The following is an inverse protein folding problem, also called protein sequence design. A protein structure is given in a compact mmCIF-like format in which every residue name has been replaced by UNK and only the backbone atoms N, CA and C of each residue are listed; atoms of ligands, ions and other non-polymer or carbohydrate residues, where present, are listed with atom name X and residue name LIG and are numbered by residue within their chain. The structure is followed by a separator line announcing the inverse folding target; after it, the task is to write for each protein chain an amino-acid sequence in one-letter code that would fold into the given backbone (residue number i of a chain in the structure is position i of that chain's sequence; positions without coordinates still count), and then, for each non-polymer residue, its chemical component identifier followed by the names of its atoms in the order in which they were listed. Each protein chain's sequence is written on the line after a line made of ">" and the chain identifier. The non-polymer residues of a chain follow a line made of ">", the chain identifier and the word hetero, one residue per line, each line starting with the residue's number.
data_IF_630987288271
#
_entry.id   IF_630987288271
#
_cell.length_a   1.000
_cell.length_b   1.000
_cell.length_c   1.000
_cell.angle_alpha   90.00
_cell.angle_beta   90.00
_cell.angle_gamma   90.00
#
_symmetry.space_group_name_H-M   'P 1'
#
loop_
_entity.id
_entity.type
_entity.pdbx_description
1 polymer ?
#
# COMPACT_ATOMS: atom_id res chain seq x y z
N UNK A 1 -19.50 17.84 -2.72
CA UNK A 1 -19.99 16.81 -3.77
C UNK A 1 -21.42 16.36 -3.53
N UNK A 2 -22.31 15.79 -4.37
CA UNK A 2 -23.51 15.43 -3.71
C UNK A 2 -23.44 13.73 -3.80
N UNK A 3 -23.82 12.90 -2.35
CA UNK A 3 -23.84 11.93 -2.27
C UNK A 3 -24.28 10.42 -3.57
N UNK A 4 -25.42 11.42 -3.88
CA UNK A 4 -26.31 10.86 -5.27
C UNK A 4 -25.24 10.32 -6.25
N UNK A 5 -25.25 11.86 -7.12
CA UNK A 5 -23.42 11.53 -7.62
C UNK A 5 -22.59 10.43 -7.48
N UNK A 6 -21.72 10.58 -6.15
CA UNK A 6 -20.66 9.86 -5.72
C UNK A 6 -21.17 8.01 -6.09
N UNK A 7 -22.25 8.15 -5.79
CA UNK A 7 -22.56 6.73 -6.03
C UNK A 7 -23.26 5.78 -6.99
N UNK A 8 -23.64 6.68 -8.18
CA UNK A 8 -23.98 6.57 -9.48
C UNK A 8 -22.74 6.88 -10.27
N UNK A 9 -21.34 7.17 -9.88
CA UNK A 9 -20.70 7.70 -10.34
C UNK A 9 -19.70 5.97 -10.17
N UNK A 10 -19.79 5.58 -8.50
CA UNK A 10 -18.95 4.12 -8.53
C UNK A 10 -19.74 2.80 -8.88
N UNK A 11 -21.18 2.90 -9.42
CA UNK A 11 -22.02 1.82 -9.34
C UNK A 11 -21.51 2.14 -11.15
N UNK A 12 -21.34 2.70 -11.66
CA UNK A 12 -20.68 2.45 -13.30
C UNK A 12 -19.30 1.98 -13.49
N UNK A 13 -18.67 2.94 -12.67
CA UNK A 13 -17.53 2.44 -12.82
C UNK A 13 -17.29 1.11 -12.39
N UNK A 14 -17.57 0.41 -11.31
CA UNK A 14 -17.94 -1.15 -11.02
C UNK A 14 -18.28 -1.98 -11.80
N UNK A 15 -18.72 -1.14 -12.70
CA UNK A 15 -19.66 -2.03 -14.39
C UNK A 15 -18.27 -2.23 -15.22
N UNK A 16 -17.96 -0.56 -15.69
CA UNK A 16 -16.74 -0.68 -16.47
C UNK A 16 -15.88 -1.42 -15.83
N UNK A 17 -14.99 -1.66 -15.03
CA UNK A 17 -14.37 -2.48 -14.21
C UNK A 17 -14.39 -4.07 -13.84
N UNK A 18 -15.38 -4.81 -14.27
CA UNK A 18 -15.53 -5.83 -14.81
C UNK A 18 -15.05 -5.97 -15.90
N UNK A 19 -14.92 -5.39 -17.25
CA UNK A 19 -14.13 -5.87 -18.05
C UNK A 19 -12.69 -5.88 -18.29
N UNK A 20 -12.25 -4.58 -17.14
CA UNK A 20 -10.27 -4.73 -17.26
C UNK A 20 -9.91 -5.70 -17.10
N UNK A 21 -8.63 -6.34 -17.46
CA UNK A 21 -7.90 -7.46 -17.54
C UNK A 21 -6.80 -7.22 -16.00
N UNK A 22 -7.66 -7.52 -15.49
CA UNK A 22 -7.13 -7.40 -13.87
C UNK A 22 -6.16 -8.75 -13.67
N UNK A 23 -4.99 -8.63 -13.05
CA UNK A 23 -4.00 -9.68 -12.91
C UNK A 23 -3.73 -9.92 -11.46
N UNK A 24 -3.02 -10.60 -11.11
CA UNK A 24 -1.97 -10.78 -9.85
C UNK A 24 -0.76 -10.81 -10.53
N UNK A 25 0.32 -10.27 -9.78
CA UNK A 25 1.44 -11.04 -9.96
C UNK A 25 1.97 -12.74 -9.47
N UNK A 26 3.12 -13.30 -10.66
CA UNK A 26 3.10 -14.61 -10.04
C UNK A 26 4.08 -14.43 -8.66
N UNK A 27 4.00 -15.19 -7.91
CA UNK A 27 4.72 -15.34 -6.43
C UNK A 27 5.50 -16.22 -6.05
N UNK A 28 6.64 -16.06 -5.61
CA UNK A 28 7.48 -16.61 -5.01
C UNK A 28 7.76 -16.20 -3.46
N UNK A 29 7.52 -17.38 -2.52
CA UNK A 29 7.72 -17.00 -0.85
C UNK A 29 8.66 -17.69 -0.67
N UNK A 30 9.07 -17.79 0.63
CA UNK A 30 9.90 -18.08 1.70
C UNK A 30 10.66 -17.83 1.80
N UNK A 31 11.89 -17.98 2.83
CA UNK A 31 13.42 -17.92 2.90
C UNK A 31 13.84 -18.21 2.24
N UNK A 32 15.21 -17.32 1.78
CA UNK A 32 16.02 -17.37 0.34
C UNK A 32 14.98 -17.24 -1.07
N UNK A 33 13.78 -17.02 -0.89
CA UNK A 33 12.73 -16.74 -2.47
C UNK A 33 13.72 -15.73 -3.14
N UNK A 34 14.50 -14.53 -2.32
CA UNK A 34 15.27 -13.65 -2.94
C UNK A 34 16.21 -14.18 -4.20
N UNK A 35 16.74 -15.25 -4.39
CA UNK A 35 17.65 -16.03 -5.58
C UNK A 35 16.54 -16.26 -6.62
N UNK A 36 15.58 -16.68 -6.57
CA UNK A 36 14.30 -16.57 -7.41
C UNK A 36 14.75 -15.22 -8.49
N UNK A 37 15.16 -14.48 -8.39
CA UNK A 37 14.88 -13.40 -8.97
C UNK A 37 16.37 -13.91 -10.72
N UNK A 38 17.43 -14.52 -9.81
CA UNK A 38 17.74 -14.84 -10.70
C UNK A 38 17.59 -15.80 -11.63
N UNK A 39 16.58 -16.83 -11.47
CA UNK A 39 16.38 -17.75 -12.15
C UNK A 39 15.02 -16.98 -13.20
N UNK A 40 14.37 -16.31 -12.67
CA UNK A 40 13.14 -15.49 -12.98
C UNK A 40 13.87 -15.09 -14.84
N UNK A 41 14.91 -14.01 -14.21
CA UNK A 41 15.86 -13.23 -14.67
C UNK A 41 15.89 -14.38 -16.32
N UNK A 42 16.48 -14.87 -15.88
CA UNK A 42 17.07 -15.99 -16.81
C UNK A 42 15.87 -16.93 -17.74
N UNK A 43 14.69 -17.11 -17.26
CA UNK A 43 13.63 -17.90 -17.83
C UNK A 43 12.84 -17.31 -18.81
N UNK A 44 13.03 -15.09 -18.31
CA UNK A 44 12.43 -14.49 -19.41
C UNK A 44 13.45 -14.20 -20.31
N UNK A 45 14.48 -14.33 -20.20
CA UNK A 45 15.57 -14.05 -21.25
C UNK A 45 15.87 -12.68 -20.85
N UNK A 46 16.11 -11.90 -20.02
CA UNK A 46 16.57 -10.96 -19.60
C UNK A 46 17.78 -10.84 -18.46
N UNK A 47 18.64 -9.90 -19.27
CA UNK A 47 20.09 -9.84 -19.02
C UNK A 47 20.48 -8.91 -18.16
N UNK A 48 19.94 -7.33 -18.41
CA UNK A 48 20.04 -6.33 -17.64
C UNK A 48 19.64 -5.83 -16.92
N UNK A 49 19.23 -6.59 -15.64
CA UNK A 49 17.82 -5.78 -14.80
C UNK A 49 18.24 -4.52 -13.91
N UNK A 50 17.37 -3.42 -14.00
CA UNK A 50 17.66 -2.07 -13.09
C UNK A 50 17.43 -2.70 -11.91
N UNK A 51 18.18 -2.54 -11.06
CA UNK A 51 17.97 -2.70 -9.48
C UNK A 51 18.00 -1.25 -8.69
N UNK A 52 16.59 -1.32 -8.14
CA UNK A 52 16.59 -0.41 -6.78
C UNK A 52 16.51 -0.79 -5.86
N UNK A 53 17.34 -0.34 -4.80
CA UNK A 53 17.52 -0.86 -3.84
C UNK A 53 18.36 0.16 -2.55
N UNK A 54 17.88 0.40 -1.40
CA UNK A 54 18.68 0.84 -0.74
C UNK A 54 20.14 0.89 -0.46
N UNK A 55 21.34 1.27 -0.47
CA UNK A 55 22.96 1.50 0.13
C UNK A 55 22.39 0.55 1.07
N UNK A 56 21.56 0.09 2.39
CA UNK A 56 21.38 -0.71 3.32
C UNK A 56 21.48 -2.45 2.83
N UNK A 57 20.75 -2.27 1.98
CA UNK A 57 19.97 -3.61 1.00
C UNK A 57 21.15 -4.36 0.46
N UNK A 58 21.55 -3.48 -0.41
CA UNK A 58 22.86 -3.56 -1.50
C UNK A 58 24.08 -4.20 -0.61
N UNK A 59 23.88 -4.37 0.75
CA UNK A 59 25.42 -4.06 1.65
C UNK A 59 24.82 -5.32 2.66
N UNK A 60 23.74 -5.89 1.98
CA UNK A 60 23.15 -6.97 2.74
C UNK A 60 23.92 -8.58 2.64
N UNK A 61 23.93 -9.31 3.13
CA UNK A 61 24.24 -10.30 2.83
C UNK A 61 23.51 -11.21 1.60
N UNK A 62 22.05 -10.78 1.87
CA UNK A 62 21.39 -11.84 0.49
C UNK A 62 21.43 -11.25 -0.57
N UNK A 63 21.47 -9.95 -0.81
CA UNK A 63 21.68 -9.43 -2.00
C UNK A 63 23.49 -9.39 -2.13
N UNK A 64 24.37 -9.64 -1.93
CA UNK A 64 25.67 -10.28 -1.97
C UNK A 64 25.30 -11.56 -2.72
N UNK A 65 24.54 -12.35 -2.27
CA UNK A 65 24.46 -13.86 -2.54
C UNK A 65 23.73 -14.08 -3.63
N UNK A 66 22.69 -13.01 -3.99
CA UNK A 66 22.31 -12.90 -5.40
C UNK A 66 22.71 -12.14 -6.45
N UNK A 67 24.02 -11.07 -5.80
CA UNK A 67 24.49 -10.36 -6.94
C UNK A 67 25.41 -12.09 -7.21
N UNK A 68 26.00 -12.85 -6.89
CA UNK A 68 27.02 -13.92 -6.60
C UNK A 68 26.08 -14.69 -7.83
N UNK A 69 24.77 -14.88 -7.59
CA UNK A 69 23.93 -15.85 -8.35
C UNK A 69 23.53 -15.49 -9.78
N UNK A 70 23.46 -13.92 -9.80
CA UNK A 70 23.40 -13.25 -10.99
C UNK A 70 25.05 -13.31 -11.92
N UNK A 71 25.82 -13.09 -11.22
CA UNK A 71 27.35 -13.04 -11.89
C UNK A 71 27.39 -14.60 -12.56
N UNK A 72 26.92 -15.57 -12.21
CA UNK A 72 27.16 -16.72 -12.64
C UNK A 72 26.45 -17.18 -13.74
N UNK A 73 25.19 -16.42 -13.96
CA UNK A 73 24.14 -16.31 -15.10
C UNK A 73 24.95 -15.80 -16.05
N UNK A 74 25.64 -14.21 -16.17
CA UNK A 74 26.29 -13.44 -17.33
C UNK A 74 25.03 -12.49 -17.24
N UNK A 75 24.45 -11.79 -16.07
CA UNK A 75 23.63 -11.20 -15.90
C UNK A 75 24.11 -9.80 -15.09
N UNK A 76 23.68 -8.55 -15.67
CA UNK A 76 24.60 -7.32 -15.60
C UNK A 76 23.84 -6.51 -14.96
N UNK A 77 24.05 -6.15 -13.55
CA UNK A 77 23.29 -5.43 -12.83
C UNK A 77 23.40 -3.34 -12.86
N UNK A 78 22.71 -3.09 -13.29
CA UNK A 78 22.74 -1.98 -12.65
C UNK A 78 21.69 -1.31 -12.05
N UNK A 79 22.47 -0.93 -10.49
CA UNK A 79 21.90 -0.39 -9.25
C UNK A 79 21.97 1.42 -9.46
N UNK A 80 20.28 1.62 -8.54
CA UNK A 80 19.91 2.86 -7.87
C UNK A 80 20.00 2.73 -6.66
N UNK A 81 20.51 3.73 -5.64
CA UNK A 81 20.30 3.27 -4.58
C UNK A 81 19.45 4.32 -3.78
N UNK A 82 19.32 5.42 -4.13
CA UNK A 82 19.12 6.87 -4.01
C UNK A 82 17.83 7.40 -3.80
N UNK A 83 16.92 6.43 -3.39
CA UNK A 83 15.56 6.66 -3.67
C UNK A 83 14.93 7.47 -2.40
N UNK A 84 14.52 8.32 -1.93
CA UNK A 84 14.39 9.19 -1.13
C UNK A 84 12.50 8.33 -0.64
N UNK A 85 12.14 8.76 0.26
CA UNK A 85 10.88 8.53 1.52
C UNK A 85 10.47 9.73 0.38
N UNK A 86 8.99 8.96 -0.16
CA UNK A 86 7.78 9.90 -1.12
C UNK A 86 8.47 10.29 -2.30
N UNK A 87 9.05 9.45 -3.37
CA UNK A 87 9.75 9.73 -4.37
C UNK A 87 9.16 11.43 -5.19
N UNK A 88 10.47 11.87 -5.58
CA UNK A 88 9.89 12.71 -6.48
C UNK A 88 9.99 12.86 -7.90
N UNK A 89 9.31 13.40 -8.72
CA UNK A 89 9.25 13.78 -10.50
C UNK A 89 10.68 13.76 -10.88
N UNK A 90 11.33 14.64 -10.17
CA UNK A 90 12.94 14.78 -10.23
C UNK A 90 13.72 13.16 -10.48
N UNK A 91 13.21 11.99 -9.27
CA UNK A 91 14.01 10.60 -8.81
C UNK A 91 13.64 9.65 -9.59
N UNK A 92 11.89 10.00 -10.02
CA UNK A 92 11.88 9.14 -11.21
C UNK A 92 11.86 9.23 -12.41
N UNK A 93 12.43 10.69 -12.77
CA UNK A 93 13.18 11.21 -14.46
C UNK A 93 14.51 10.81 -14.01
N UNK A 94 15.89 10.54 -13.35
CA UNK A 94 16.80 10.48 -12.77
C UNK A 94 16.79 8.71 -13.19
N UNK A 95 15.78 7.82 -12.60
CA UNK A 95 15.97 6.56 -12.61
C UNK A 95 15.57 6.23 -14.38
N UNK A 96 14.71 7.16 -15.05
CA UNK A 96 13.92 6.44 -16.24
C UNK A 96 15.39 7.22 -17.15
N UNK A 97 16.26 7.86 -16.95
CA UNK A 97 17.04 8.04 -17.57
C UNK A 97 18.16 7.16 -17.71
N UNK A 98 18.63 6.83 -16.39
CA UNK A 98 19.75 5.91 -15.70
C UNK A 98 19.44 4.51 -16.65
N UNK A 99 18.19 4.18 -16.46
CA UNK A 99 17.90 2.84 -17.35
C UNK A 99 18.13 2.74 -18.50
N UNK A 100 17.81 3.55 -19.43
CA UNK A 100 17.96 4.14 -21.13
C UNK A 100 19.57 4.19 -21.32
N UNK A 101 20.36 4.70 -20.07
CA UNK A 101 21.61 4.76 -20.86
C UNK A 101 22.01 3.16 -20.44
N UNK A 102 22.01 3.16 -19.09
CA UNK A 102 22.75 0.89 -18.84
C UNK A 102 21.45 0.26 -19.93
N UNK A 103 21.25 0.81 -21.03
CA UNK A 103 20.21 -0.20 -21.45
C UNK A 103 19.65 -1.42 -21.07
N UNK A 104 18.96 -0.61 -19.47
CA UNK A 104 18.43 -2.28 -19.34
C UNK A 104 17.03 -2.45 -19.85
N UNK A 105 16.62 -3.82 -19.18
CA UNK A 105 15.32 -4.48 -20.25
C UNK A 105 14.22 -4.98 -19.25
N UNK A 106 14.91 -4.63 -17.29
CA UNK A 106 13.68 -5.03 -16.59
C UNK A 106 14.25 -4.04 -15.34
N UNK A 107 12.89 -4.01 -14.72
CA UNK A 107 12.91 -3.56 -13.25
C UNK A 107 13.23 -4.97 -11.79
N UNK A 108 14.09 -4.56 -11.15
CA UNK A 108 14.25 -5.63 -9.85
C UNK A 108 13.85 -4.63 -8.75
N UNK A 109 12.82 -4.51 -8.02
CA UNK A 109 12.85 -3.89 -6.96
C UNK A 109 13.08 -4.54 -5.75
N UNK A 110 13.90 -3.87 -4.80
CA UNK A 110 13.86 -4.33 -3.29
C UNK A 110 13.64 -3.33 -2.52
N UNK A 111 12.57 -3.21 -1.86
CA UNK A 111 12.41 -1.87 -0.56
C UNK A 111 10.66 -1.78 -0.19
N UNK A 112 10.57 -1.36 0.52
CA UNK A 112 9.17 -0.51 0.76
C UNK A 112 8.77 -0.12 -0.49
N UNK A 113 7.28 0.74 -0.10
CA UNK A 113 6.43 1.44 -0.99
C UNK A 113 7.15 2.16 -2.04
N UNK A 114 8.07 3.10 -1.08
CA UNK A 114 8.87 4.24 -1.60
C UNK A 114 9.50 4.21 -2.87
N UNK A 115 10.62 3.12 -3.06
CA UNK A 115 11.28 2.13 -3.75
C UNK A 115 10.20 1.77 -5.11
N UNK A 116 9.20 1.03 -5.03
CA UNK A 116 8.28 0.52 -5.51
C UNK A 116 7.41 1.52 -6.27
N UNK A 117 6.94 2.67 -5.72
CA UNK A 117 6.66 3.35 -6.58
C UNK A 117 7.47 4.40 -7.69
N UNK A 118 8.60 4.29 -7.17
CA UNK A 118 9.55 5.24 -7.84
C UNK A 118 10.29 4.19 -9.20
N UNK A 119 9.90 3.07 -8.73
CA UNK A 119 10.13 1.93 -10.65
C UNK A 119 8.93 2.13 -11.05
N UNK A 120 8.35 2.21 -10.34
CA UNK A 120 6.56 1.91 -11.30
C UNK A 120 6.11 3.19 -11.92
N UNK A 121 6.68 4.44 -11.60
CA UNK A 121 6.41 5.69 -12.25
C UNK A 121 7.76 6.21 -13.22
N UNK A 122 8.68 5.59 -12.77
CA UNK A 122 9.63 5.17 -14.04
C UNK A 122 9.39 4.47 -14.98
N UNK A 123 8.86 3.13 -14.94
CA UNK A 123 8.36 2.28 -15.74
C UNK A 123 7.56 2.81 -16.45
N UNK A 124 6.36 3.48 -16.22
CA UNK A 124 5.32 4.07 -16.63
C UNK A 124 5.47 5.56 -17.59
N UNK A 125 6.69 6.30 -17.40
CA UNK A 125 7.17 7.33 -18.18
C UNK A 125 8.50 6.37 -19.22
N UNK A 126 8.87 5.40 -19.05
CA UNK A 126 9.60 4.44 -20.13
C UNK A 126 8.75 3.90 -21.09
N UNK A 127 7.37 4.18 -21.12
CA UNK A 127 6.22 3.54 -21.54
C UNK A 127 5.68 4.73 -22.32
N UNK A 128 6.17 5.62 -21.74
CA UNK A 128 5.31 6.57 -22.48
C UNK A 128 6.28 8.27 -22.44
N UNK A 129 7.05 8.08 -23.59
CA UNK A 129 8.33 9.14 -23.64
C UNK A 129 7.59 10.20 -24.16
N UNK A 130 6.31 10.04 -24.81
CA UNK A 130 6.11 11.20 -25.48
C UNK A 130 5.05 12.15 -24.60
N UNK A 131 5.19 11.55 -23.20
CA UNK A 131 4.41 12.91 -22.74
C UNK A 131 5.07 12.47 -21.04
N UNK A 132 5.10 14.19 -20.80
CA UNK A 132 5.37 14.22 -19.21
C UNK A 132 4.97 13.17 -17.50
N UNK A 133 5.54 13.08 -16.92
CA UNK A 133 4.70 12.36 -15.62
C UNK A 133 3.48 13.14 -15.05
N UNK A 134 3.31 14.35 -15.33
CA UNK A 134 2.32 15.05 -15.16
C UNK A 134 0.89 14.92 -15.72
N UNK A 135 1.10 14.08 -16.76
CA UNK A 135 -0.21 13.80 -17.76
C UNK A 135 -0.30 12.50 -17.65
N UNK A 136 0.63 11.68 -16.59
CA UNK A 136 0.50 10.59 -16.37
C UNK A 136 -0.22 9.91 -15.12
N UNK A 137 -0.36 11.57 -14.32
CA UNK A 137 -1.16 11.32 -12.97
C UNK A 137 -2.75 11.21 -13.53
N UNK A 138 -3.05 10.33 -12.93
CA UNK A 138 -4.84 9.47 -12.49
C UNK A 138 -4.64 8.67 -13.00
N UNK A 139 -6.11 7.81 -13.52
CA UNK A 139 -6.57 6.56 -13.54
C UNK A 139 -6.67 6.36 -15.20
N UNK A 140 -5.55 5.21 -15.36
CA UNK A 140 -5.52 4.69 -16.92
C UNK A 140 -4.84 5.45 -17.91
N UNK A 141 -3.95 6.39 -17.17
CA UNK A 141 -3.47 7.29 -18.59
C UNK A 141 -1.86 6.83 -19.24
N UNK A 142 -1.79 5.57 -18.68
CA UNK A 142 0.00 5.03 -19.76
C UNK A 142 -0.65 4.29 -19.99
N UNK A 143 -1.62 3.22 -20.37
CA UNK A 143 -2.28 2.52 -21.79
C UNK A 143 -1.34 1.92 -22.24
N UNK A 144 -0.14 1.00 -21.78
CA UNK A 144 1.00 0.61 -22.54
C UNK A 144 1.63 0.02 -21.67
N UNK A 145 2.13 -1.19 -22.40
CA UNK A 145 3.21 -2.10 -21.65
C UNK A 145 4.42 -1.50 -21.25
N UNK A 146 4.62 -1.85 -19.33
CA UNK A 146 6.03 -1.55 -19.28
C UNK A 146 7.09 -2.26 -19.25
N UNK A 147 7.74 -1.96 -19.06
CA UNK A 147 9.01 -2.77 -18.67
C UNK A 147 8.72 -3.94 -17.47
N UNK A 148 9.17 -5.10 -17.56
CA UNK A 148 8.99 -5.92 -16.82
C UNK A 148 9.07 -5.56 -15.47
N UNK A 149 8.27 -6.02 -14.33
CA UNK A 149 8.98 -5.61 -12.91
C UNK A 149 8.75 -6.68 -11.75
N UNK A 150 9.77 -6.79 -11.50
CA UNK A 150 9.54 -7.87 -10.41
C UNK A 150 10.36 -6.78 -8.89
N UNK A 151 9.04 -7.62 -8.22
CA UNK A 151 8.84 -6.98 -6.81
C UNK A 151 9.28 -7.43 -5.59
N UNK A 152 10.28 -6.73 -5.18
CA UNK A 152 10.64 -7.93 -3.68
C UNK A 152 10.30 -7.07 -2.31
N UNK A 153 9.47 -6.79 -1.92
CA UNK A 153 8.89 -6.32 -0.57
C UNK A 153 9.87 -6.27 0.53
N UNK A 154 10.53 -5.39 1.12
CA UNK A 154 11.12 -5.43 2.45
C UNK A 154 10.09 -5.04 3.72
N UNK A 155 8.78 -4.62 3.58
CA UNK A 155 8.28 -4.40 4.55
C UNK A 155 6.90 -4.94 4.50
N UNK A 156 6.09 -5.08 5.29
CA UNK A 156 4.94 -6.20 5.47
C UNK A 156 3.70 -4.89 6.04
N UNK A 157 3.19 -4.12 4.69
CA UNK A 157 2.81 -2.93 4.87
C UNK A 157 1.85 -2.41 3.36
N UNK A 158 2.49 -2.04 2.61
CA UNK A 158 1.92 -1.19 1.60
C UNK A 158 1.12 -2.28 0.53
N UNK A 159 1.81 -3.25 0.21
CA UNK A 159 1.22 -4.32 -0.72
C UNK A 159 2.06 -3.76 -1.85
N UNK A 160 2.35 -3.02 -1.87
CA UNK A 160 2.38 -2.55 -3.46
C UNK A 160 3.01 -3.36 -4.66
N UNK A 161 4.04 -4.33 -4.28
CA UNK A 161 3.91 -5.35 -5.38
C UNK A 161 2.60 -5.94 -5.99
N UNK A 162 2.03 -5.74 -5.38
CA UNK A 162 0.55 -5.94 -6.24
C UNK A 162 -0.55 -4.69 -7.03
N UNK A 163 0.24 -3.78 -6.48
CA UNK A 163 -1.30 -2.48 -7.12
C UNK A 163 -0.88 -2.00 -8.52
N UNK A 164 -1.89 -1.28 -8.44
CA UNK A 164 -1.85 -0.76 -9.90
C UNK A 164 -0.94 0.83 -9.76
N UNK A 165 -0.87 1.08 -8.85
CA UNK A 165 -0.83 2.36 -8.28
C UNK A 165 0.53 2.77 -7.88
N UNK A 166 1.20 4.40 -8.08
CA UNK A 166 2.66 4.49 -7.80
C UNK A 166 2.39 5.95 -7.35
N UNK A 167 2.80 6.38 -6.21
CA UNK A 167 2.81 7.92 -5.96
C UNK A 167 3.96 8.48 -5.72
N UNK A 168 4.08 9.55 -6.29
CA UNK A 168 4.95 10.64 -6.24
C UNK A 168 4.65 12.11 -5.85
N UNK A 169 5.77 12.69 -5.48
CA UNK A 169 5.68 13.77 -4.83
C UNK A 169 6.27 15.08 -6.18
N UNK A 170 4.91 16.12 -6.06
CA UNK A 170 5.02 17.03 -7.62
C UNK A 170 5.75 18.16 -7.01
N UNK A 171 6.18 18.89 -7.54
CA UNK A 171 6.96 20.26 -7.09
C UNK A 171 6.30 21.14 -6.57
N UNK A 172 5.37 20.63 -6.35
CA UNK A 172 3.95 21.57 -5.76
C UNK A 172 3.75 20.70 -3.83
N UNK A 173 4.92 19.77 -3.34
CA UNK A 173 4.63 18.98 -2.58
C UNK A 173 3.51 18.52 -2.28
N UNK A 174 2.73 18.16 -3.55
CA UNK A 174 1.40 17.39 -3.24
C UNK A 174 1.51 16.12 -3.93
N UNK A 175 1.09 14.81 -3.31
CA UNK A 175 1.16 13.62 -3.57
C UNK A 175 0.39 13.22 -4.64
N UNK A 176 0.87 12.77 -6.28
CA UNK A 176 -0.27 12.33 -7.28
C UNK A 176 0.47 10.80 -7.41
N UNK A 177 -0.99 10.10 -7.35
CA UNK A 177 -1.15 8.83 -8.02
C UNK A 177 -1.20 9.00 -9.54
N UNK A 178 -0.45 7.63 -9.68
CA UNK A 178 -0.60 7.27 -11.11
C UNK A 178 -0.77 5.54 -10.88
N UNK A 179 -1.81 5.45 -11.37
CA UNK A 179 -2.96 4.51 -11.66
C UNK A 179 -3.27 3.73 -12.73
N UNK A 180 -2.81 2.64 -13.35
CA UNK A 180 -3.42 1.87 -14.68
C UNK A 180 -2.51 0.22 -14.33
N UNK A 181 -3.25 -0.71 -14.37
CA UNK A 181 -3.37 -2.01 -15.03
C UNK A 181 -1.82 -2.71 -14.60
N UNK A 182 -1.44 -1.67 -16.37
CA UNK A 182 0.13 -2.12 -16.38
C UNK A 182 0.86 -1.67 -15.41
N UNK A 183 0.76 -1.10 -14.48
CA UNK A 183 2.14 -0.65 -13.10
C UNK A 183 2.20 -2.11 -12.27
N UNK A 184 0.95 -3.27 -12.68
CA UNK A 184 1.13 -4.53 -11.38
C UNK A 184 2.27 -5.11 -11.66
N UNK A 185 3.28 -4.88 -10.53
CA UNK A 185 4.70 -6.17 -11.17
C UNK A 185 4.33 -7.85 -11.51
N UNK A 186 4.70 -8.09 -12.49
CA UNK A 186 4.79 -9.47 -12.96
C UNK A 186 4.49 -10.39 -12.47
N UNK A 187 5.73 -10.46 -11.31
CA UNK A 187 6.78 -10.84 -10.44
C UNK A 187 6.53 -10.24 -8.81
N UNK A 188 6.00 -10.93 -7.76
CA UNK A 188 6.52 -10.65 -6.69
C UNK A 188 6.75 -11.75 -5.84
N UNK A 189 8.28 -11.41 -5.21
CA UNK A 189 9.16 -12.32 -3.70
C UNK A 189 9.05 -12.01 -2.79
N UNK A 190 8.26 -13.11 -2.05
CA UNK A 190 8.21 -12.32 -0.68
C UNK A 190 9.06 -13.24 0.16
N UNK A 191 10.15 -12.97 0.38
CA UNK A 191 11.31 -13.56 1.09
C UNK A 191 10.93 -12.89 2.96
N UNK A 192 11.13 -13.47 3.81
CA UNK A 192 11.05 -13.36 5.29
C UNK A 192 12.09 -12.40 5.80
N UNK A 193 13.22 -13.25 5.36
CA UNK A 193 14.96 -13.14 5.72
C UNK A 193 14.98 -11.54 5.67
N UNK A 194 14.42 -10.78 4.62
CA UNK A 194 14.44 -9.48 4.24
C UNK A 194 14.07 -8.50 5.42
N UNK A 195 13.00 -8.51 5.80
CA UNK A 195 12.20 -8.30 6.67
C UNK A 195 12.79 -8.16 8.68
N UNK A 196 13.39 -8.78 8.90
CA UNK A 196 14.30 -9.46 10.08
C UNK A 196 14.56 -8.33 11.09
N UNK A 197 15.21 -7.35 9.69
CA UNK A 197 16.05 -6.12 10.14
C UNK A 197 15.33 -5.20 10.72
N UNK A 198 13.95 -5.15 10.39
CA UNK A 198 12.89 -4.11 10.49
C UNK A 198 12.77 -3.39 11.99
N UNK A 199 13.29 -2.52 12.78
CA UNK A 199 12.47 -1.51 13.84
C UNK A 199 11.09 -2.46 13.95
N UNK A 200 11.00 -2.36 15.43
CA UNK A 200 9.47 -2.65 15.79
C UNK A 200 8.17 -1.48 15.46
N UNK A 201 8.92 -0.39 15.68
CA UNK A 201 7.98 0.86 15.14
C UNK A 201 7.51 0.34 13.60
N UNK A 202 8.51 0.30 13.20
CA UNK A 202 8.06 0.28 11.95
C UNK A 202 7.15 -1.01 11.34
N UNK A 203 7.62 -2.04 11.83
CA UNK A 203 6.65 -3.20 12.04
C UNK A 203 5.22 -3.17 12.13
N UNK A 204 4.71 -2.20 13.65
CA UNK A 204 3.68 -1.97 13.83
C UNK A 204 2.98 -1.31 12.73
N UNK A 205 3.80 -0.02 12.50
CA UNK A 205 2.82 1.27 11.39
C UNK A 205 2.77 0.28 10.12
N UNK A 206 3.62 -0.25 9.69
CA UNK A 206 3.54 -0.61 8.58
C UNK A 206 2.47 -1.98 9.00
N UNK A 207 2.36 -2.73 9.65
CA UNK A 207 1.28 -3.98 9.81
C UNK A 207 -0.46 -3.20 9.81
N UNK A 208 -0.08 -2.21 10.40
CA UNK A 208 -1.29 -1.86 10.51
C UNK A 208 -1.96 -0.93 9.68
N UNK A 209 -0.85 -0.48 8.39
CA UNK A 209 -1.25 -0.03 6.80
C UNK A 209 -1.79 -1.26 6.78
N UNK A 210 -1.36 -2.61 6.20
CA UNK A 210 -1.81 -3.85 5.91
C UNK A 210 -3.36 -4.05 6.58
N UNK A 211 -3.20 -3.58 7.58
CA UNK A 211 -5.05 -3.80 8.56
C UNK A 211 -5.79 -2.74 7.80
N UNK A 212 -5.46 -1.57 7.70
CA UNK A 212 -6.52 -0.47 6.94
C UNK A 212 -6.53 -1.18 5.67
N UNK A 213 -5.64 -1.34 4.31
CA UNK A 213 -6.08 -1.38 3.50
C UNK A 213 -6.99 -2.78 3.52
N UNK A 214 -6.89 -3.89 4.00
CA UNK A 214 -7.93 -4.95 3.97
C UNK A 214 -9.08 -4.38 4.47
N UNK A 215 -9.19 -3.67 5.55
CA UNK A 215 -10.32 -3.32 6.53
C UNK A 215 -11.13 -2.43 5.27
N UNK A 216 -11.09 -1.41 5.00
CA UNK A 216 -11.19 -0.69 3.67
C UNK A 216 -11.51 -1.62 2.64
N UNK A 217 -11.08 -1.89 2.19
CA UNK A 217 -11.06 -2.81 0.60
C UNK A 217 -12.77 -3.85 1.27
N UNK A 218 -12.46 -4.11 2.25
CA UNK A 218 -13.89 -5.41 2.74
C UNK A 218 -15.13 -4.56 2.97
N UNK A 219 -14.94 -3.41 3.30
CA UNK A 219 -16.00 -2.37 3.58
C UNK A 219 -16.24 -1.57 2.01
N UNK A 220 -15.63 -1.84 1.44
CA UNK A 220 -15.82 -1.45 -0.02
C UNK A 220 -17.06 -1.65 -0.51
N UNK A 221 -18.27 -0.42 -1.16
CA UNK A 221 -19.72 -1.21 -1.65
C UNK A 221 -19.90 -1.76 -2.97
N UNK A 222 -19.46 -0.91 -4.34
CA UNK A 222 -19.17 -1.48 -5.18
C UNK A 222 -17.93 -2.55 -5.89
N UNK A 223 -17.04 -2.17 -5.12
CA UNK A 223 -15.83 -2.78 -6.54
C UNK A 223 -15.16 -4.09 -5.84
N UNK A 224 -15.82 -4.89 -4.66
CA UNK A 224 -15.69 -5.69 -4.31
C UNK A 224 -16.02 -6.93 -5.16
N UNK A 225 -15.18 -8.20 -5.17
CA UNK A 225 -15.70 -9.38 -5.56
C UNK A 225 -15.48 -10.86 -4.49
N UNK A 226 -15.80 -11.52 -4.78
CA UNK A 226 -15.68 -12.93 -3.43
C UNK A 226 -14.45 -12.88 -3.75
N UNK A 227 -13.46 -12.92 -4.39
CA UNK A 227 -12.11 -13.31 -4.49
C UNK A 227 -11.42 -11.95 -3.20
N UNK A 228 -11.51 -10.74 -3.75
CA UNK A 228 -11.42 -9.62 -3.25
C UNK A 228 -11.84 -9.40 -1.51
N UNK A 229 -12.65 -9.74 -1.47
CA UNK A 229 -13.33 -9.77 0.18
C UNK A 229 -12.70 -11.49 0.64
N UNK A 230 -12.40 -12.07 -0.06
CA UNK A 230 -11.67 -13.65 0.94
C UNK A 230 -10.67 -13.13 1.41
N UNK A 231 -9.95 -12.58 0.32
CA UNK A 231 -8.07 -11.55 0.77
C UNK A 231 -8.26 -11.02 1.83
N UNK A 232 -9.52 -10.29 1.83
CA UNK A 232 -9.47 -9.09 2.58
C UNK A 232 -9.28 -9.69 4.04
N UNK A 233 -10.41 -10.73 4.40
CA UNK A 233 -10.81 -11.65 5.34
C UNK A 233 -9.65 -12.28 5.92
N UNK A 234 -8.97 -13.01 4.96
CA UNK A 234 -7.39 -13.80 5.44
C UNK A 234 -6.83 -12.69 6.24
N UNK A 235 -6.28 -11.52 5.24
CA UNK A 235 -5.51 -10.46 5.80
C UNK A 235 -5.39 -10.06 7.09
N UNK A 236 -6.55 -9.68 7.22
CA UNK A 236 -7.27 -9.49 8.07
C UNK A 236 -6.71 -10.13 10.02
N UNK A 237 -7.22 -11.75 9.57
CA UNK A 237 -7.30 -13.10 10.36
C UNK A 237 -5.60 -12.79 10.81
N UNK A 238 -5.19 -12.99 9.47
CA UNK A 238 -3.17 -13.45 9.95
C UNK A 238 -2.64 -11.52 10.62
N UNK A 239 -2.89 -10.68 10.32
CA UNK A 239 -2.61 -9.55 10.93
C UNK A 239 -2.86 -9.43 12.70
N UNK A 240 -4.10 -9.87 12.73
CA UNK A 240 -4.25 -10.02 14.05
C UNK A 240 -4.02 -11.39 14.90
N UNK A 241 -3.22 -12.01 14.19
CA UNK A 241 -2.66 -13.39 14.94
C UNK A 241 -1.06 -13.44 14.88
N UNK A 242 -0.32 -12.33 13.66
CA UNK A 242 0.84 -12.21 13.89
C UNK A 242 1.62 -11.04 14.20
N UNK A 243 0.77 -9.77 13.76
CA UNK A 243 1.41 -9.00 13.55
C UNK A 243 2.13 -8.07 15.29
N UNK A 244 1.49 -8.14 16.36
CA UNK A 244 2.45 -7.97 17.63
C UNK A 244 3.20 -9.25 17.97
N UNK A 245 3.05 -10.36 17.66
CA UNK A 245 4.44 -11.21 17.51
C UNK A 245 5.43 -11.00 16.85
N UNK A 246 5.73 -10.44 15.92
CA UNK A 246 6.89 -10.14 14.63
C UNK A 246 7.05 -8.32 15.06
N UNK A 247 6.48 -7.61 16.02
CA UNK A 247 6.61 -6.52 16.86
C UNK A 247 7.36 -6.87 18.06
N UNK A 248 6.95 -8.04 18.45
CA UNK A 248 8.04 -8.27 19.55
C UNK A 248 8.99 -9.24 19.61
N UNK A 249 9.11 -10.22 18.76
CA UNK A 249 10.26 -10.81 18.33
C UNK A 249 10.35 -10.50 16.04
N UNK A 250 10.98 -9.62 16.15
CA UNK A 250 11.43 -8.95 14.96
C UNK A 250 12.07 -10.33 13.90
N UNK A 251 12.61 -11.06 14.87
CA UNK A 251 13.61 -12.23 14.65
C UNK A 251 12.94 -13.64 14.05
N UNK A 252 11.16 -13.32 14.49
CA UNK A 252 10.41 -14.91 13.78
C UNK A 252 9.78 -14.49 12.59
N UNK A 253 10.98 -15.56 11.53
CA UNK A 253 10.36 -15.94 10.12
C UNK A 253 8.95 -16.11 9.91
N UNK A 254 8.28 -16.94 10.91
CA UNK A 254 7.58 -17.92 10.60
C UNK A 254 6.16 -16.11 10.72
N UNK A 255 6.08 -15.54 11.49
CA UNK A 255 5.37 -14.59 11.78
C UNK A 255 5.87 -13.18 10.50
N UNK A 256 6.97 -13.12 10.36
CA UNK A 256 7.46 -12.26 9.06
C UNK A 256 6.91 -12.43 7.71
N UNK A 257 7.15 -14.25 7.43
CA UNK A 257 6.40 -14.46 6.26
C UNK A 257 4.47 -14.05 6.50
N UNK A 258 3.96 -14.89 7.01
CA UNK A 258 2.68 -14.24 7.62
C UNK A 258 2.81 -12.97 7.41
N UNK A 259 2.91 -12.05 7.80
CA UNK A 259 2.33 -10.88 7.79
C UNK A 259 3.43 -9.94 6.32
N UNK A 260 4.09 -10.60 5.41
CA UNK A 260 4.22 -10.34 3.69
C UNK A 260 3.33 -10.68 3.37
N UNK A 261 3.19 -12.39 3.76
CA UNK A 261 1.54 -12.64 2.85
C UNK A 261 0.15 -12.05 3.35
N UNK A 262 -0.03 -11.41 4.39
CA UNK A 262 -1.14 -11.12 4.72
C UNK A 262 -1.37 -9.49 3.75
N UNK A 263 0.10 -8.71 4.11
CA UNK A 263 0.22 -7.48 2.74
C UNK A 263 0.13 -7.47 1.79
N UNK A 264 0.40 -9.19 0.97
CA UNK A 264 -0.01 -9.14 0.02
C UNK A 264 -1.31 -9.04 -0.75
N UNK A 265 -1.78 -9.74 0.53
CA UNK A 265 -3.26 -10.62 0.30
C UNK A 265 -4.29 -9.05 0.54
N UNK A 266 -3.67 -8.33 1.52
CA UNK A 266 -4.33 -7.05 1.73
C UNK A 266 -4.14 -5.83 0.31
N UNK A 267 -2.78 -6.07 -0.39
CA UNK A 267 -2.56 -4.82 -1.52
C UNK A 267 -3.55 -5.30 -2.57
N UNK A 268 -3.73 -6.91 -3.04
CA UNK A 268 -4.45 -7.33 -4.08
C UNK A 268 -5.53 -7.18 -3.99
N UNK A 269 -6.46 -7.05 -2.66
CA UNK A 269 -8.01 -6.86 -2.46
C UNK A 269 -7.91 -5.23 -2.31
N UNK A 270 -7.13 -4.41 -2.05
CA UNK A 270 -7.26 -3.06 -2.62
C UNK A 270 -7.17 -2.34 -3.42
N UNK A 271 -6.59 -3.07 -4.06
CA UNK A 271 -5.97 -2.28 -5.31
C UNK A 271 -6.89 -2.29 -6.65
N UNK A 272 -8.12 -3.88 -6.34
CA UNK A 272 -9.58 -3.62 -7.30
C UNK A 272 -10.72 -2.72 -6.24
N UNK A 273 -10.44 -3.36 -5.07
CA UNK A 273 -11.50 -2.56 -4.13
C UNK A 273 -11.86 -1.28 -3.70
N UNK A 274 -10.54 -0.86 -4.02
CA UNK A 274 -10.23 0.39 -3.32
C UNK A 274 -9.66 0.79 -1.76
N UNK A 275 -9.25 2.04 -1.62
CA UNK A 275 -9.21 2.38 -0.37
C UNK A 275 -10.37 3.10 0.47
N UNK A 276 -10.40 3.99 1.07
CA UNK A 276 -11.03 4.58 1.61
C UNK A 276 -10.92 5.94 2.42
N UNK A 277 -11.87 6.53 3.37
CA UNK A 277 -11.71 7.94 4.09
C UNK A 277 -10.73 7.53 4.90
N UNK A 278 -9.79 6.93 5.18
CA UNK A 278 -8.89 6.64 6.60
C UNK A 278 -7.72 7.11 5.58
N UNK A 279 -7.52 6.40 4.44
CA UNK A 279 -6.59 6.73 3.35
C UNK A 279 -6.80 8.64 2.95
N UNK A 280 -8.01 8.85 2.91
CA UNK A 280 -8.11 10.48 2.29
C UNK A 280 -7.61 11.19 3.19
N UNK A 281 -7.34 10.86 4.50
CA UNK A 281 -7.41 11.61 5.82
C UNK A 281 -5.37 11.68 5.97
N UNK A 282 -5.40 10.56 5.99
CA UNK A 282 -3.89 10.05 6.09
C UNK A 282 -2.82 10.57 5.12
N UNK A 283 -3.48 10.58 4.14
CA UNK A 283 -2.50 11.62 2.94
C UNK A 283 -2.32 13.08 2.97
N UNK A 284 -3.35 13.64 3.83
CA UNK A 284 -3.18 15.06 4.36
C UNK A 284 -2.24 15.01 5.50
N UNK A 285 -2.16 14.35 6.36
CA UNK A 285 -1.25 14.19 6.98
C UNK A 285 0.21 14.05 7.00
N UNK A 286 0.32 13.01 5.59
CA UNK A 286 1.71 13.01 5.52
C UNK A 286 2.20 14.25 4.23
N UNK A 287 1.51 14.79 4.08
CA UNK A 287 1.65 15.80 3.18
C UNK A 287 2.37 17.21 3.88
N UNK A 288 1.17 17.58 4.97
CA UNK A 288 0.92 18.43 6.04
C UNK A 288 1.96 18.74 7.15
N UNK A 289 2.45 17.09 7.41
CA UNK A 289 3.13 17.26 8.85
C UNK A 289 3.87 15.85 8.60
N UNK A 290 4.45 15.37 7.22
CA UNK A 290 5.43 14.50 7.48
C UNK A 290 4.79 13.26 7.98
N UNK A 291 3.78 13.04 8.58
CA UNK A 291 3.69 11.76 9.65
C UNK A 291 3.84 10.35 8.66
N UNK A 292 4.30 9.76 9.04
CA UNK A 292 4.36 7.99 8.84
C UNK A 292 2.88 7.81 8.13
N UNK A 293 2.78 7.30 7.12
CA UNK A 293 1.90 6.49 6.79
C UNK A 293 0.76 5.48 6.95
N UNK A 294 1.79 5.00 7.80
CA UNK A 294 0.94 3.46 8.35
C UNK A 294 0.57 4.05 9.89
N UNK A 295 0.97 4.85 10.59
CA UNK A 295 0.93 5.42 11.69
C UNK A 295 -0.26 6.15 11.32
N UNK A 296 -0.50 7.12 10.56
CA UNK A 296 -1.41 8.07 9.83
C UNK A 296 -2.72 6.84 9.81
N UNK A 297 -2.65 5.88 9.34
CA UNK A 297 -3.59 5.01 9.21
C UNK A 297 -4.17 4.12 10.45
N UNK A 298 -2.89 4.16 11.44
CA UNK A 298 -3.33 3.03 12.36
C UNK A 298 -4.64 3.84 13.40
N UNK A 299 -3.80 5.41 13.16
CA UNK A 299 -4.40 6.20 14.89
C UNK A 299 -6.22 6.31 13.82
N UNK A 300 -6.17 6.79 12.60
CA UNK A 300 -7.40 7.01 11.92
C UNK A 300 -8.43 5.75 11.72
N UNK A 301 -7.87 4.48 12.12
CA UNK A 301 -8.55 3.52 11.45
C UNK A 301 -9.80 3.18 12.59
N UNK A 302 -10.01 3.22 13.81
CA UNK A 302 -10.95 2.99 15.00
C UNK A 302 -11.88 4.24 14.89
N UNK A 303 -10.98 5.33 14.56
CA UNK A 303 -12.23 6.89 14.37
C UNK A 303 -13.17 6.87 13.37
N UNK A 304 -12.81 6.26 11.98
CA UNK A 304 -13.54 6.39 10.94
C UNK A 304 -14.45 5.04 10.93
N UNK A 305 -13.88 4.18 11.56
CA UNK A 305 -14.96 3.04 11.54
C UNK A 305 -16.12 3.15 12.75
N UNK A 306 -15.87 4.22 14.09
CA UNK A 306 -16.62 4.36 14.76
C UNK A 306 -18.20 5.00 13.93
N UNK A 307 -16.86 6.07 13.11
CA UNK A 307 -17.48 7.26 12.65
C UNK A 307 -18.97 6.59 11.25
N UNK A 308 -18.34 5.87 10.73
CA UNK A 308 -19.43 4.72 10.21
C UNK A 308 -20.52 4.14 10.71
N UNK A 309 -20.16 3.87 11.85
CA UNK A 309 -21.58 3.52 13.01
C UNK A 309 -22.50 2.24 11.75
N UNK A 310 -23.92 2.22 11.92
CA UNK A 310 -24.35 1.64 11.33
C UNK A 310 -24.43 0.53 10.14
N UNK A 311 -23.80 1.91 9.45
CA UNK A 311 -23.32 1.36 8.26
C UNK A 311 -22.13 0.74 7.76
N UNK A 312 -21.36 0.21 8.52
CA UNK A 312 -20.32 -0.40 8.50
C UNK A 312 -20.29 -1.82 9.38
N UNK A 313 -21.49 -1.75 10.31
CA UNK A 313 -21.95 -2.79 11.60
C UNK A 313 -21.75 -3.88 11.01
N UNK A 314 -22.51 -4.72 10.16
CA UNK A 314 -22.68 -5.93 9.74
C UNK A 314 -21.82 -6.88 9.03
N UNK A 315 -21.16 -5.65 8.09
CA UNK A 315 -19.17 -6.09 7.94
C UNK A 315 -18.31 -6.68 9.06
N UNK A 316 -18.34 -4.99 10.11
CA UNK A 316 -17.43 -5.04 11.17
C UNK A 316 -17.55 -6.50 11.98
N UNK A 317 -19.14 -6.67 12.12
CA UNK A 317 -19.26 -8.11 12.87
C UNK A 317 -18.97 -9.18 12.25
N UNK A 318 -18.77 -9.36 11.27
CA UNK A 318 -18.23 -10.72 10.36
C UNK A 318 -16.96 -10.81 10.83
N UNK A 319 -16.10 -9.69 10.83
CA UNK A 319 -14.17 -9.36 10.62
C UNK A 319 -14.42 -9.94 12.20
N UNK A 320 -15.29 -9.77 13.24
CA UNK A 320 -15.02 -9.92 14.51
C UNK A 320 -15.38 -11.04 14.73
N UNK A 321 -16.53 -11.58 14.43
CA UNK A 321 -16.47 -13.65 14.44
C UNK A 321 -15.49 -14.19 13.95
N UNK A 322 -15.00 -13.93 12.48
CA UNK A 322 -13.64 -14.41 11.99
C UNK A 322 -12.87 -15.15 13.20
N UNK A 323 -12.13 -13.55 13.94
CA UNK A 323 -11.71 -12.96 15.47
C UNK A 323 -11.68 -13.78 16.25
N UNK A 324 -13.02 -14.69 16.29
CA UNK A 324 -13.85 -15.16 17.74
C UNK A 324 -14.29 -14.28 18.57
N UNK A 325 -14.30 -12.95 18.21
CA UNK A 325 -14.85 -11.87 19.34
C UNK A 325 -16.30 -12.25 19.72
N UNK A 326 -16.93 -12.09 20.85
CA UNK A 326 -18.24 -12.45 21.12
C UNK A 326 -18.82 -10.96 21.38
N UNK A 327 -20.24 -11.56 21.17
CA UNK A 327 -21.52 -10.38 21.55
C UNK A 327 -22.51 -10.54 21.14
N UNK A 328 -23.66 -9.84 21.66
CA UNK A 328 -25.15 -10.85 21.09
C UNK A 328 -25.69 -10.50 20.18
N UNK A 329 -25.09 -9.12 19.45
CA UNK A 329 -25.75 -8.56 19.06
C UNK A 329 -24.79 -8.22 17.55
N UNK A 330 -24.83 -7.63 16.37
CA UNK A 330 -24.38 -7.15 15.43
C UNK A 330 -23.25 -5.83 16.04
N UNK A 331 -24.19 -4.80 16.16
CA UNK A 331 -23.57 -3.50 17.01
C UNK A 331 -22.26 -3.98 18.40
N UNK A 332 -22.80 -4.78 19.49
CA UNK A 332 -21.47 -5.18 19.72
C UNK A 332 -20.41 -6.09 19.26
N UNK A 333 -20.32 -6.54 18.45
CA UNK A 333 -19.29 -7.31 17.68
C UNK A 333 -18.75 -6.39 17.21
N UNK A 334 -19.34 -5.14 15.99
CA UNK A 334 -18.56 -4.41 15.51
C UNK A 334 -17.72 -3.71 16.42
N UNK A 335 -18.11 -3.37 18.10
CA UNK A 335 -17.40 -2.30 18.63
C UNK A 335 -16.33 -3.27 19.46
N UNK A 336 -16.59 -4.32 19.69
CA UNK A 336 -15.57 -5.22 20.10
C UNK A 336 -14.52 -5.81 18.68
N UNK A 337 -14.53 -5.31 17.58
CA UNK A 337 -13.81 -5.18 16.42
C UNK A 337 -12.85 -4.03 16.43
N UNK A 338 -13.48 -2.57 16.68
CA UNK A 338 -13.00 -1.75 16.68
C UNK A 338 -12.10 -1.18 17.94
N UNK A 339 -12.88 -1.89 18.95
CA UNK A 339 -12.04 -1.73 20.43
C UNK A 339 -10.56 -2.77 20.49
N UNK A 340 -10.53 -3.74 19.50
CA UNK A 340 -9.34 -4.89 19.16
C UNK A 340 -8.47 -3.93 18.92
N UNK A 341 -8.56 -3.43 17.30
CA UNK A 341 -7.82 -2.75 16.88
C UNK A 341 -7.24 -1.68 17.92
N UNK A 342 -7.86 -0.83 18.33
CA UNK A 342 -7.43 0.21 19.57
C UNK A 342 -6.63 -0.38 20.79
N UNK A 343 -6.97 -1.76 20.99
CA UNK A 343 -6.37 -2.41 22.47
C UNK A 343 -4.89 -2.65 21.29
N UNK A 344 -4.70 -3.23 20.36
CA UNK A 344 -3.49 -3.68 19.80
C UNK A 344 -2.56 -2.62 19.12
N UNK A 345 -3.19 -1.62 19.04
CA UNK A 345 -2.49 -0.11 18.73
C UNK A 345 -2.14 0.68 20.58
N UNK A 346 -2.63 0.15 21.57
CA UNK A 346 -1.84 0.37 22.47
C UNK A 346 -0.56 -0.49 22.88
N UNK A 347 -0.60 -1.76 22.88
CA UNK A 347 0.13 -2.67 23.24
C UNK A 347 1.51 -2.90 22.14
N UNK A 348 1.57 -1.81 20.91
CA UNK A 348 2.37 -1.36 20.22
C UNK A 348 2.60 -0.43 20.56
N UNK A 349 2.37 0.92 20.91
CA UNK A 349 2.88 1.41 21.55
C UNK A 349 2.48 2.55 20.29
N UNK A 350 1.47 2.26 19.56
CA UNK A 350 0.59 3.72 18.85
C UNK A 350 -0.33 4.38 19.41
N UNK A 351 0.08 5.68 19.34
CA UNK A 351 -1.09 6.49 19.76
C UNK A 351 -2.19 6.70 19.44
N UNK A 352 -3.06 7.38 20.08
CA UNK A 352 -4.72 7.66 19.78
C UNK A 352 -4.83 8.32 19.03
N UNK A 353 -4.24 9.53 18.78
CA UNK A 353 -4.32 11.10 18.91
C UNK A 353 -3.02 11.74 18.07
N UNK A 354 -3.10 12.67 17.49
CA UNK A 354 -2.13 13.48 16.87
C UNK A 354 -1.36 14.62 17.82
N UNK A 355 -0.43 15.43 18.37
CA UNK A 355 0.12 16.50 18.62
C UNK A 355 0.27 17.47 17.54
N UNK A 356 0.06 16.72 16.47
CA UNK A 356 1.38 17.88 15.20
C UNK A 356 0.00 18.99 14.53
N UNK A 357 -1.23 17.91 14.60
CA UNK A 357 -2.65 18.70 13.79
C UNK A 357 -2.58 20.64 14.67
N UNK A 358 -2.69 21.43 13.31
CA UNK A 358 -3.28 22.58 13.82
C UNK A 358 -4.49 22.72 13.89
N UNK A 359 -5.35 23.51 14.51
CA UNK A 359 -7.16 23.80 14.08
C UNK A 359 -6.99 24.56 12.86
N UNK A 360 -6.28 25.60 12.76
CA UNK A 360 -6.59 26.15 11.07
C UNK A 360 -6.11 25.43 9.74
N UNK A 361 -5.71 24.10 10.10
CA UNK A 361 -5.09 23.30 9.13
C UNK A 361 -6.59 22.47 9.06
N UNK A 362 -7.27 21.98 9.59
CA UNK A 362 -8.70 21.23 9.62
C UNK A 362 -9.30 21.50 8.31
N UNK A 363 -10.03 22.57 7.90
CA UNK A 363 -10.45 22.51 7.22
C UNK A 363 -9.78 22.68 5.54
N UNK A 364 -8.54 22.71 5.98
CA UNK A 364 -7.57 22.48 4.41
C UNK A 364 -7.66 20.93 4.20
N UNK A 365 -7.01 19.97 5.06
CA UNK A 365 -7.25 18.87 5.08
C UNK A 365 -8.58 18.20 4.73
N UNK A 366 -9.64 18.92 5.66
CA UNK A 366 -10.77 18.19 5.08
C UNK A 366 -11.36 18.35 3.87
N UNK A 367 -10.87 19.67 2.86
CA UNK A 367 -11.21 19.65 1.52
C UNK A 367 -10.39 18.79 0.86
N UNK A 368 -9.16 18.52 1.16
CA UNK A 368 -7.76 17.41 0.19
C UNK A 368 -8.37 16.16 0.12
N UNK A 369 -8.84 15.83 1.57
CA UNK A 369 -9.45 14.09 1.66
C UNK A 369 -11.07 14.23 1.26
N UNK A 370 -12.07 15.06 0.82
CA UNK A 370 -13.41 15.26 0.43
C UNK A 370 -12.63 15.30 -1.27
N UNK A 371 -12.11 16.26 -1.92
CA UNK A 371 -11.57 15.54 -2.95
C UNK A 371 -11.42 14.61 -4.03
N UNK A 372 -9.92 13.65 -2.65
CA UNK A 372 -9.44 12.46 -3.05
C UNK A 372 -10.29 11.20 -3.34
N UNK A 373 -11.05 11.38 -1.89
CA UNK A 373 -12.42 10.30 -2.07
C UNK A 373 -13.46 10.34 -2.72
N UNK A 374 -13.87 11.42 -3.26
CA UNK A 374 -14.98 11.97 -3.98
C UNK A 374 -14.78 12.20 -5.30
N UNK A 375 -15.59 11.42 -6.50
CA UNK A 375 -16.98 10.36 -6.44
C UNK A 375 -16.12 8.60 -6.52
N UNK A 376 -14.53 9.24 -5.92
CA UNK A 376 -13.74 7.47 -6.71
C UNK A 376 -14.00 6.53 -5.19
N UNK A 377 -13.36 6.92 -4.45
CA UNK A 377 -13.92 5.91 -3.20
C UNK A 377 -15.18 5.13 -2.94
N UNK A 378 -15.51 3.99 -2.79
CA UNK A 378 -16.89 3.42 -2.58
C UNK A 378 -16.80 2.73 -1.09
N UNK A 379 -16.75 3.66 -0.33
CA UNK A 379 -16.91 4.13 1.27
C UNK A 379 -18.52 3.58 1.64
N UNK A 380 -18.68 2.77 2.73
CA UNK A 380 -19.71 2.38 3.68
C UNK A 380 -20.60 3.81 3.61
N UNK A 381 -20.03 5.00 4.19
CA UNK A 381 -20.58 6.54 3.99
C UNK A 381 -20.06 7.87 3.22
N UNK A 382 -20.09 7.90 2.48
CA UNK A 382 -19.97 9.53 1.68
C UNK A 382 -19.34 10.55 2.38
N UNK A 383 -18.25 11.00 2.80
CA UNK A 383 -17.84 11.80 3.51
C UNK A 383 -18.12 13.57 2.83
N UNK A 384 -18.59 14.54 3.51
CA UNK A 384 -18.52 15.63 2.66
C UNK A 384 -17.40 16.42 3.76
N UNK A 385 -16.98 17.99 3.42
CA UNK A 385 -15.79 18.34 4.33
C UNK A 385 -16.12 18.60 5.58
N UNK A 386 -17.03 18.70 5.50
CA UNK A 386 -17.89 19.07 7.28
C UNK A 386 -17.64 17.66 8.36
N UNK A 387 -17.95 16.27 7.59
CA UNK A 387 -17.72 15.08 8.22
C UNK A 387 -16.34 14.62 8.37
N UNK A 388 -15.69 15.00 7.12
CA UNK A 388 -14.13 15.06 7.17
C UNK A 388 -13.29 15.53 8.68
N UNK A 389 -13.71 17.29 8.63
CA UNK A 389 -13.43 17.65 9.47
C UNK A 389 -13.61 17.32 10.78
N UNK A 390 -14.97 16.88 11.42
CA UNK A 390 -15.39 16.35 12.42
C UNK A 390 -14.14 15.04 12.69
N UNK A 391 -14.12 14.21 11.94
CA UNK A 391 -12.95 13.40 12.12
C UNK A 391 -11.36 13.48 12.30
N UNK A 392 -11.11 14.30 11.65
CA UNK A 392 -10.19 15.06 11.95
C UNK A 392 -9.45 15.51 13.06
N UNK A 393 -10.88 16.25 13.50
CA UNK A 393 -11.08 17.12 14.77
C UNK A 393 -10.95 16.07 16.20
N UNK A 394 -11.46 15.13 16.05
CA UNK A 394 -11.61 13.73 16.82
C UNK A 394 -9.96 13.41 16.93
N UNK A 395 -9.39 13.47 15.86
CA UNK A 395 -8.55 12.67 16.06
C UNK A 395 -6.92 13.73 16.36
N UNK A 396 -7.04 14.86 17.02
CA UNK A 396 -6.09 15.87 17.11
C UNK A 396 -6.40 16.26 18.91
N UNK A 397 -5.14 15.99 19.83
CA UNK A 397 -5.39 16.36 20.92
C UNK A 397 -5.99 17.61 21.50
N UNK A 398 -6.62 18.23 21.85
CA UNK A 398 -6.87 19.97 22.39
C UNK A 398 -6.16 19.99 23.70
N UNK A 399 -4.72 20.18 23.56
CA UNK A 399 -4.22 20.84 24.76
C UNK A 399 -5.27 22.13 25.63
#
# INVERSE_FOLDING_TARGET
>A
MNAMFCRAFQCCFAVGARFLPWRTPEVFSGEGSLLRAADILRENGLRRPFVIASRRQCADEHFRALQEKLDEQDILLSIFSSVEPNPSVETVEKIAAQYKIDSCDCFLVIGGGSPMDAAKAAAARLARPDKPLSQLVGLLKVRRRIPPLIAVPTTAGTGSETTIAAVVTGSDHHKHAISDLCLIPRYAILDPALTVGLPPHITAETGMDALTHAVEAYLSRFYNTKQTRLLAENAVVTIFTHLERAYRDGTSLPDRAAMLQASFDAGAAFTRASVGNVHAIAHTLGGLYSVPHGLANAVLLPLVLEDYGKAACPRLARLAGLLGLKGDTEEVRAKAFIAEIRAMNARMGIPDHFNCIRKEDIPLMATWAAQEANPVYPVPVIYDEARFARVIERSHHSQ
#
